data_IF_016432802984
#
_entry.id   IF_016432802984
#
_cell.length_a   1.000
_cell.length_b   1.000
_cell.length_c   1.000
_cell.angle_alpha   90.00
_cell.angle_beta   90.00
_cell.angle_gamma   90.00
#
_symmetry.space_group_name_H-M   'P 1'
#
loop_
_entity.id
_entity.type
_entity.pdbx_description
1 polymer ?
#
# COMPACT_ATOMS: atom_id res chain seq x y z
N UNK A 1 -51.11 31.71 22.83
CA UNK A 1 -50.97 32.45 23.32
C UNK A 1 -50.61 31.38 24.93
N UNK A 2 -48.81 32.03 24.76
CA UNK A 2 -48.77 32.06 26.57
C UNK A 2 -47.22 32.14 26.40
N UNK A 3 -46.74 32.96 26.46
CA UNK A 3 -45.44 33.72 27.21
C UNK A 3 -44.88 33.37 28.09
N UNK A 4 -43.55 32.96 27.94
CA UNK A 4 -42.97 32.57 29.08
C UNK A 4 -41.34 33.57 29.23
N UNK A 5 -40.89 34.34 30.13
CA UNK A 5 -39.75 35.53 30.51
C UNK A 5 -39.10 34.69 30.73
N UNK A 6 -37.90 35.23 30.41
CA UNK A 6 -36.27 35.04 30.49
C UNK A 6 -35.90 35.28 31.99
N UNK A 7 -35.33 35.06 32.93
CA UNK A 7 -34.28 35.18 33.96
C UNK A 7 -33.28 34.01 33.95
N UNK A 8 -32.71 33.64 34.75
CA UNK A 8 -31.11 34.43 35.50
C UNK A 8 -30.14 34.15 35.16
N UNK A 9 -29.17 34.76 35.38
CA UNK A 9 -27.75 35.25 35.62
C UNK A 9 -27.22 34.37 36.73
N UNK A 10 -26.45 33.55 36.64
CA UNK A 10 -25.65 33.24 37.95
C UNK A 10 -24.01 32.89 38.22
N UNK A 11 -23.37 34.34 38.44
CA UNK A 11 -22.13 34.41 38.26
C UNK A 11 -21.06 33.04 38.81
N UNK A 12 -20.48 32.84 38.13
CA UNK A 12 -18.90 32.03 38.54
C UNK A 12 -18.10 32.38 39.20
N UNK A 13 -17.43 31.75 40.60
CA UNK A 13 -16.97 32.43 40.84
C UNK A 13 -14.85 31.74 40.77
N UNK A 14 -14.02 32.10 40.40
CA UNK A 14 -12.94 32.05 40.04
C UNK A 14 -12.13 31.59 41.42
N UNK A 15 -11.87 30.23 41.84
CA UNK A 15 -10.70 29.99 42.43
C UNK A 15 -9.33 29.58 41.76
N UNK A 16 -8.77 30.30 41.97
CA UNK A 16 -7.26 30.19 41.64
C UNK A 16 -6.80 29.95 42.65
N UNK A 17 -6.14 28.24 42.73
CA UNK A 17 -4.99 27.73 43.95
C UNK A 17 -3.80 27.91 43.09
N UNK A 18 -3.06 28.88 43.97
CA UNK A 18 -1.38 28.40 43.66
C UNK A 18 -0.98 27.95 44.52
N UNK A 19 -0.47 26.41 43.95
CA UNK A 19 0.53 25.91 44.88
C UNK A 19 1.66 25.49 44.56
N UNK A 20 2.72 26.19 45.70
CA UNK A 20 4.06 26.27 45.51
C UNK A 20 4.65 25.32 45.53
N UNK A 21 5.95 25.10 44.81
CA UNK A 21 6.72 24.00 44.64
C UNK A 21 8.04 24.21 45.43
N UNK A 22 8.66 23.76 45.79
CA UNK A 22 9.89 24.23 46.84
C UNK A 22 11.26 23.51 45.89
N UNK A 23 12.22 23.78 46.06
CA UNK A 23 13.58 23.54 45.74
C UNK A 23 14.61 23.30 44.03
N UNK A 24 15.14 23.92 44.07
CA UNK A 24 16.07 24.40 43.20
C UNK A 24 17.13 22.33 43.43
N UNK A 25 17.07 21.70 42.59
CA UNK A 25 18.42 20.87 42.31
C UNK A 25 19.43 20.80 41.33
N UNK A 26 20.31 21.52 41.22
CA UNK A 26 21.30 21.73 40.12
C UNK A 26 22.22 20.57 39.49
N UNK A 27 21.70 20.00 38.34
CA UNK A 27 22.30 19.28 37.65
C UNK A 27 23.80 19.84 36.97
N UNK A 28 24.46 19.09 37.18
CA UNK A 28 25.87 19.26 36.69
C UNK A 28 25.59 18.61 35.04
N UNK A 29 25.96 19.21 34.10
CA UNK A 29 25.69 18.94 32.68
C UNK A 29 27.95 18.95 32.54
N UNK A 30 27.83 17.10 32.92
CA UNK A 30 29.32 16.76 32.30
C UNK A 30 29.05 16.58 30.85
N UNK A 31 29.57 17.78 30.22
CA UNK A 31 30.07 17.66 29.14
C UNK A 31 30.98 16.92 28.64
N UNK A 32 30.91 15.63 28.15
CA UNK A 32 32.18 14.77 27.43
C UNK A 32 31.64 15.17 26.05
N UNK A 33 33.25 15.78 25.70
CA UNK A 33 33.87 15.86 24.26
C UNK A 33 34.08 14.91 23.46
N UNK A 34 32.93 14.59 22.69
CA UNK A 34 33.85 13.64 21.69
C UNK A 34 35.73 14.03 21.17
N UNK A 35 36.12 12.76 20.62
CA UNK A 35 37.47 12.96 20.36
C UNK A 35 37.69 13.20 19.08
N UNK A 36 38.29 13.86 18.22
CA UNK A 36 38.91 14.09 17.17
C UNK A 36 39.28 13.16 16.32
N UNK A 37 39.03 13.77 14.86
CA UNK A 37 38.89 12.07 14.05
C UNK A 37 40.35 11.89 13.32
N UNK A 38 40.70 10.82 13.60
CA UNK A 38 42.27 10.63 13.30
C UNK A 38 42.47 10.76 12.02
N UNK A 39 43.48 11.98 11.33
CA UNK A 39 44.43 12.16 10.16
C UNK A 39 44.89 11.03 10.23
N UNK A 40 43.96 10.07 8.67
CA UNK A 40 44.84 9.37 7.53
C UNK A 40 46.33 9.87 6.98
N UNK A 41 47.33 9.91 6.88
CA UNK A 41 48.38 10.29 6.74
C UNK A 41 48.59 9.64 5.37
N UNK A 42 48.14 10.10 3.97
CA UNK A 42 48.42 9.78 2.52
C UNK A 42 50.12 9.62 2.33
N UNK A 43 50.68 8.92 2.23
CA UNK A 43 51.95 8.63 2.08
C UNK A 43 51.83 8.49 0.62
N UNK A 44 52.54 9.77 0.18
CA UNK A 44 52.80 9.57 -1.64
C UNK A 44 53.82 8.87 -2.19
N UNK A 45 52.78 7.67 -2.83
CA UNK A 45 54.11 6.90 -3.42
C UNK A 45 54.19 7.57 -4.65
N UNK A 46 55.38 7.48 -4.78
CA UNK A 46 56.46 7.94 -5.61
C UNK A 46 55.70 7.26 -7.12
N UNK A 47 55.78 7.81 -8.36
CA UNK A 47 55.41 8.09 -9.76
C UNK A 47 56.94 6.76 -10.44
N UNK A 48 56.71 5.24 -10.55
CA UNK A 48 57.84 5.01 -11.29
C UNK A 48 57.26 5.16 -12.34
N UNK A 49 58.43 4.99 -13.65
CA UNK A 49 58.58 6.14 -14.74
C UNK A 49 58.19 4.35 -15.82
N UNK A 50 57.71 3.92 -16.38
CA UNK A 50 57.07 3.19 -17.43
C UNK A 50 58.59 2.83 -18.11
N UNK A 51 58.60 1.60 -17.88
CA UNK A 51 59.73 0.73 -18.34
C UNK A 51 59.54 0.22 -20.01
N UNK A 52 60.22 0.73 -21.63
CA UNK A 52 59.75 0.41 -22.76
C UNK A 52 59.67 -1.39 -22.26
N UNK A 53 58.69 -1.64 -23.51
CA UNK A 53 59.10 -3.09 -23.74
C UNK A 53 59.60 -3.93 -24.46
N UNK A 54 60.06 -5.10 -23.99
CA UNK A 54 60.88 -5.65 -25.40
C UNK A 54 60.46 -6.13 -26.75
N UNK A 55 61.57 -5.50 -27.87
CA UNK A 55 60.70 -6.11 -28.99
C UNK A 55 60.30 -7.38 -29.36
N UNK A 56 59.04 -7.81 -29.57
CA UNK A 56 58.21 -8.91 -30.30
C UNK A 56 58.92 -9.32 -31.43
N UNK A 57 59.35 -10.83 -31.33
CA UNK A 57 60.11 -11.31 -32.72
C UNK A 57 58.92 -11.73 -33.54
N UNK A 58 59.17 -11.38 -34.73
CA UNK A 58 58.37 -10.97 -35.97
C UNK A 58 58.52 -12.35 -36.24
N UNK A 59 57.89 -13.54 -36.03
CA UNK A 59 57.36 -15.23 -36.40
C UNK A 59 56.47 -14.50 -37.68
N UNK A 60 57.10 -14.84 -39.17
CA UNK A 60 56.10 -14.92 -40.49
C UNK A 60 56.04 -16.29 -40.63
N UNK A 61 54.64 -16.94 -41.12
CA UNK A 61 53.69 -17.79 -41.13
C UNK A 61 52.87 -18.22 -40.66
N UNK A 62 51.66 -18.16 -40.53
CA UNK A 62 50.70 -19.09 -40.16
C UNK A 62 49.69 -18.18 -40.80
N UNK A 63 49.23 -19.01 -41.94
CA UNK A 63 47.69 -19.01 -43.03
C UNK A 63 46.54 -18.21 -42.24
N UNK A 64 46.66 -16.83 -42.18
CA UNK A 64 45.67 -15.77 -41.39
C UNK A 64 44.29 -16.09 -41.74
N UNK A 65 43.86 -17.03 -42.82
CA UNK A 65 42.44 -16.75 -43.44
C UNK A 65 41.72 -17.59 -42.09
N UNK A 66 42.36 -18.57 -41.38
CA UNK A 66 41.29 -19.66 -40.64
C UNK A 66 40.76 -19.00 -39.55
N UNK A 67 41.91 -18.11 -38.83
CA UNK A 67 41.51 -16.98 -38.12
C UNK A 67 40.43 -16.34 -38.03
N UNK A 68 40.31 -15.41 -38.98
CA UNK A 68 39.80 -14.43 -39.71
C UNK A 68 38.36 -15.05 -39.64
N UNK A 69 38.04 -16.07 -39.87
CA UNK A 69 36.85 -16.62 -40.33
C UNK A 69 36.11 -17.26 -39.08
N UNK A 70 37.14 -17.91 -37.90
CA UNK A 70 36.37 -18.28 -36.46
C UNK A 70 35.94 -16.77 -35.65
N UNK A 71 36.85 -15.79 -36.10
CA UNK A 71 36.56 -14.53 -35.30
C UNK A 71 34.75 -13.88 -36.13
N UNK A 72 34.87 -13.85 -37.30
CA UNK A 72 33.56 -13.70 -38.05
C UNK A 72 32.58 -14.68 -37.38
N UNK A 73 33.20 -15.45 -37.39
CA UNK A 73 31.28 -16.62 -37.41
C UNK A 73 31.17 -16.14 -35.79
N UNK A 74 31.78 -16.14 -34.87
CA UNK A 74 31.61 -15.66 -33.59
C UNK A 74 31.30 -14.49 -33.28
N UNK A 75 31.27 -13.38 -34.12
CA UNK A 75 30.68 -12.16 -33.69
C UNK A 75 29.43 -12.13 -34.60
N UNK A 76 28.87 -12.99 -35.52
CA UNK A 76 27.75 -13.09 -36.21
C UNK A 76 27.09 -13.83 -34.91
N UNK A 77 27.67 -15.16 -34.60
CA UNK A 77 27.15 -15.97 -33.17
C UNK A 77 26.34 -14.74 -32.07
N UNK A 78 27.34 -14.31 -31.58
CA UNK A 78 26.95 -13.33 -30.85
C UNK A 78 25.69 -12.08 -31.43
N UNK A 79 25.58 -11.89 -32.73
CA UNK A 79 24.63 -11.11 -33.57
C UNK A 79 23.50 -11.63 -33.52
N UNK A 80 23.56 -12.22 -33.68
CA UNK A 80 22.08 -13.17 -33.51
C UNK A 80 21.45 -13.81 -32.20
N UNK A 81 22.76 -14.26 -31.64
CA UNK A 81 22.33 -14.09 -30.07
C UNK A 81 21.55 -12.72 -29.87
N UNK A 82 22.17 -11.68 -29.52
CA UNK A 82 21.57 -10.14 -29.32
C UNK A 82 20.00 -10.03 -30.34
N UNK A 83 20.28 -10.48 -31.55
CA UNK A 83 18.73 -10.33 -32.06
C UNK A 83 17.74 -11.22 -31.46
N UNK A 84 17.90 -12.21 -30.94
CA UNK A 84 17.20 -13.03 -30.20
C UNK A 84 16.73 -12.65 -28.99
N UNK A 85 17.74 -12.22 -28.15
CA UNK A 85 17.52 -11.51 -26.58
C UNK A 85 16.54 -10.62 -27.07
N UNK A 86 16.66 -9.24 -28.06
CA UNK A 86 16.12 -8.14 -28.46
C UNK A 86 14.49 -8.99 -29.52
N UNK A 87 14.44 -9.76 -29.79
CA UNK A 87 13.13 -10.45 -29.94
C UNK A 87 12.63 -10.78 -29.05
N UNK A 88 12.86 -11.57 -28.30
CA UNK A 88 12.37 -12.20 -26.85
C UNK A 88 12.33 -10.87 -26.31
N UNK A 89 13.00 -9.85 -26.01
CA UNK A 89 12.35 -8.82 -25.36
C UNK A 89 11.49 -8.04 -26.03
N UNK A 90 11.30 -8.15 -27.04
CA UNK A 90 9.87 -7.37 -27.86
C UNK A 90 8.32 -7.86 -27.44
N UNK A 91 8.26 -9.12 -26.99
CA UNK A 91 7.21 -9.64 -26.68
C UNK A 91 6.68 -9.68 -24.98
N UNK A 92 7.40 -8.46 -24.62
CA UNK A 92 6.86 -7.50 -23.66
C UNK A 92 5.95 -6.85 -24.13
N UNK A 93 4.55 -7.64 -24.53
CA UNK A 93 3.11 -6.79 -24.26
C UNK A 93 3.32 -5.81 -23.55
N UNK A 94 3.27 -4.44 -24.30
CA UNK A 94 2.55 -3.65 -23.49
C UNK A 94 1.62 -4.11 -22.90
N UNK A 95 0.99 -4.14 -21.39
CA UNK A 95 -0.09 -3.99 -21.12
C UNK A 95 -1.89 -3.67 -21.89
N UNK A 96 -2.06 -4.69 -22.72
CA UNK A 96 -3.28 -4.79 -23.40
C UNK A 96 -3.73 -3.61 -22.55
N UNK A 97 -4.16 -2.55 -23.42
CA UNK A 97 -4.98 -1.48 -22.99
C UNK A 97 -6.37 -1.44 -23.47
N UNK A 98 -7.02 -2.32 -22.39
CA UNK A 98 -8.42 -2.79 -21.63
C UNK A 98 -8.74 -1.33 -21.37
N UNK A 99 -9.71 -0.47 -22.41
CA UNK A 99 -10.65 0.56 -21.65
C UNK A 99 -11.04 0.37 -20.31
N UNK A 100 -10.47 1.44 -19.75
CA UNK A 100 -10.58 1.86 -18.27
C UNK A 100 -12.55 2.11 -17.79
N UNK A 101 -12.62 2.33 -19.21
CA UNK A 101 -14.08 2.94 -19.35
C UNK A 101 -15.23 2.12 -20.03
N UNK A 102 -15.16 0.40 -20.66
CA UNK A 102 -15.58 -0.43 -20.53
C UNK A 102 -15.08 -1.51 -19.51
N UNK A 103 -15.60 -2.06 -18.36
CA UNK A 103 -15.52 -2.71 -17.88
C UNK A 103 -15.56 -3.71 -17.95
N UNK A 104 -16.64 -4.17 -18.91
CA UNK A 104 -17.32 -5.69 -19.11
C UNK A 104 -15.79 -6.28 -19.88
N UNK A 105 -15.27 -5.49 -21.26
CA UNK A 105 -14.21 -5.86 -21.82
C UNK A 105 -13.32 -5.62 -20.93
N UNK A 106 -12.90 -4.90 -20.14
CA UNK A 106 -11.65 -5.10 -19.28
C UNK A 106 -11.58 -6.50 -18.24
N UNK A 107 -13.32 -6.65 -18.22
CA UNK A 107 -12.99 -8.36 -17.62
C UNK A 107 -13.38 -9.08 -18.07
N UNK A 108 -13.26 -8.99 -19.66
CA UNK A 108 -13.60 -9.87 -20.64
C UNK A 108 -12.96 -11.70 -20.92
N UNK A 109 -11.51 -11.67 -20.51
CA UNK A 109 -11.03 -12.85 -20.31
C UNK A 109 -11.62 -13.73 -18.72
N UNK A 110 -12.34 -13.31 -17.99
CA UNK A 110 -13.18 -14.04 -17.37
C UNK A 110 -14.82 -14.52 -17.93
N UNK A 111 -15.32 -13.76 -18.45
CA UNK A 111 -16.23 -14.29 -19.26
C UNK A 111 -16.65 -15.52 -19.85
N UNK A 112 -17.45 -16.43 -18.87
CA UNK A 112 -17.89 -17.95 -18.92
C UNK A 112 -16.89 -18.74 -18.14
N UNK A 113 -16.46 -18.28 -17.25
CA UNK A 113 -15.20 -18.99 -16.39
C UNK A 113 -16.02 -19.36 -15.59
N UNK A 114 -15.96 -20.95 -15.44
CA UNK A 114 -16.06 -21.74 -14.21
C UNK A 114 -15.02 -21.88 -12.90
N UNK A 115 -13.92 -20.84 -13.26
CA UNK A 115 -13.27 -21.14 -11.80
C UNK A 115 -13.94 -20.63 -10.74
N UNK A 116 -12.81 -21.00 -9.88
CA UNK A 116 -13.20 -20.46 -8.19
C UNK A 116 -11.71 -20.65 -7.98
N UNK A 117 -12.26 -20.47 -6.13
CA UNK A 117 -10.88 -20.24 -5.50
C UNK A 117 -9.17 -20.22 -6.25
N UNK A 118 -8.55 -20.50 -5.97
CA UNK A 118 -7.02 -19.93 -6.17
C UNK A 118 -6.90 -20.22 -7.91
N UNK A 119 -7.68 -21.05 -8.69
CA UNK A 119 -7.56 -20.58 -10.27
C UNK A 119 -8.16 -19.24 -10.35
N UNK A 120 -9.55 -18.80 -9.84
CA UNK A 120 -10.10 -18.01 -10.39
C UNK A 120 -8.87 -16.74 -9.99
N UNK A 121 -8.54 -16.49 -8.56
CA UNK A 121 -7.60 -15.43 -7.91
C UNK A 121 -6.68 -15.44 -8.93
N UNK A 122 -5.64 -16.62 -9.87
CA UNK A 122 -4.84 -16.58 -10.93
C UNK A 122 -5.02 -15.81 -11.77
N UNK A 123 -6.32 -16.09 -12.02
CA UNK A 123 -6.51 -15.80 -13.65
C UNK A 123 -7.01 -14.56 -13.44
N UNK A 124 -7.68 -13.73 -12.34
CA UNK A 124 -8.26 -12.21 -12.06
C UNK A 124 -6.71 -11.42 -11.85
N UNK A 125 -5.80 -12.07 -11.11
CA UNK A 125 -3.88 -11.44 -11.32
C UNK A 125 -3.49 -10.98 -12.90
N UNK A 126 -3.86 -12.13 -13.70
CA UNK A 126 -3.32 -11.52 -14.77
C UNK A 126 -3.59 -10.50 -15.54
N UNK A 127 -4.92 -10.35 -14.96
CA UNK A 127 -5.89 -8.76 -15.82
C UNK A 127 -5.49 -7.58 -15.09
N UNK A 128 -5.28 -7.87 -13.36
CA UNK A 128 -4.78 -6.27 -12.76
C UNK A 128 -3.42 -5.99 -12.02
N UNK A 129 -2.59 -7.05 -12.71
CA UNK A 129 -1.31 -7.17 -11.73
C UNK A 129 -0.40 -6.11 -12.68
N UNK A 130 -0.78 -6.33 -14.52
CA UNK A 130 -0.37 -5.05 -14.74
C UNK A 130 -0.80 -3.89 -14.53
N UNK A 131 0.25 -2.81 -14.09
CA UNK A 131 -0.13 -1.40 -13.73
C UNK A 131 1.01 -0.20 -14.00
N UNK A 132 0.53 0.47 -14.20
CA UNK A 132 2.00 1.84 -13.97
C UNK A 132 1.76 2.21 -12.48
N UNK A 133 3.16 2.26 -11.97
CA UNK A 133 3.72 2.75 -10.68
C UNK A 133 3.98 4.50 -10.79
N UNK A 134 3.58 4.64 -9.76
CA UNK A 134 3.99 6.11 -9.76
C UNK A 134 4.61 6.23 -8.84
N UNK A 135 5.11 7.54 -8.68
CA UNK A 135 6.47 7.72 -7.17
C UNK A 135 5.87 8.50 -6.23
N UNK A 136 6.58 8.03 -5.25
CA UNK A 136 5.75 8.33 -3.88
C UNK A 136 5.73 9.61 -3.74
N UNK A 137 5.87 10.65 -4.16
CA UNK A 137 5.94 12.21 -4.17
C UNK A 137 4.01 12.11 -5.13
N UNK A 138 4.18 11.77 -6.16
CA UNK A 138 2.86 11.47 -7.11
C UNK A 138 1.69 11.47 -5.92
N UNK A 139 1.91 10.29 -5.31
CA UNK A 139 0.84 9.55 -4.30
C UNK A 139 0.17 10.54 -3.36
N UNK A 140 0.80 11.63 -2.72
CA UNK A 140 0.07 13.16 -2.44
C UNK A 140 -0.89 13.67 -3.69
N UNK A 141 -0.59 13.97 -4.53
CA UNK A 141 -1.47 14.50 -5.36
C UNK A 141 -2.29 13.95 -6.13
N UNK A 142 -2.36 12.77 -5.83
CA UNK A 142 -3.42 11.40 -6.56
C UNK A 142 -4.74 11.73 -5.52
N UNK A 143 -4.21 11.45 -4.48
CA UNK A 143 -5.15 11.37 -2.75
C UNK A 143 -5.81 13.07 -3.24
N UNK A 144 -5.12 14.12 -3.50
CA UNK A 144 -5.84 15.09 -3.30
C UNK A 144 -6.99 15.44 -4.15
N UNK A 145 -6.96 14.45 -5.45
CA UNK A 145 -8.05 13.77 -6.28
C UNK A 145 -9.20 13.38 -5.85
N UNK A 146 -8.53 11.92 -5.54
CA UNK A 146 -9.09 11.07 -5.44
C UNK A 146 -9.86 10.71 -4.54
N UNK A 147 -9.69 11.58 -3.24
CA UNK A 147 -10.27 11.76 -1.74
C UNK A 147 -10.47 12.91 -1.68
N UNK A 148 -10.84 13.66 -2.52
CA UNK A 148 -11.26 15.25 -2.48
C UNK A 148 -12.57 14.87 -1.94
N UNK A 149 -13.24 16.16 -0.91
CA UNK A 149 -14.82 16.37 -0.02
C UNK A 149 -15.59 16.18 -1.13
N UNK A 150 -15.39 17.13 -1.65
CA UNK A 150 -15.78 17.46 -3.45
C UNK A 150 -15.78 16.38 -4.65
N UNK A 151 -16.45 15.24 -4.43
CA UNK A 151 -16.18 14.31 -6.03
C UNK A 151 -16.46 14.23 -6.51
N UNK A 152 -17.58 15.40 -7.24
CA UNK A 152 -17.87 15.61 -8.69
C UNK A 152 -17.04 17.09 -8.87
N UNK A 153 -16.29 17.80 -8.29
CA UNK A 153 -15.42 18.39 -8.44
C UNK A 153 -14.46 18.64 -8.04
N UNK A 154 -13.05 17.48 -7.88
CA UNK A 154 -12.18 17.46 -6.89
C UNK A 154 -11.10 18.02 -7.14
N UNK A 155 -11.09 18.43 -8.20
CA UNK A 155 -9.80 19.69 -8.68
C UNK A 155 -10.12 20.96 -7.93
N UNK A 156 -11.25 21.41 -7.89
CA UNK A 156 -11.67 22.80 -7.23
C UNK A 156 -12.27 22.16 -5.71
N UNK A 157 -11.83 21.29 -5.14
CA UNK A 157 -12.24 21.20 -3.87
C UNK A 157 -11.55 21.57 -3.12
N UNK A 158 -11.24 21.89 -1.94
CA UNK A 158 -10.28 22.50 -0.91
C UNK A 158 -9.96 21.26 0.51
N UNK A 159 -10.39 20.45 0.47
CA UNK A 159 -10.71 19.44 1.68
C UNK A 159 -10.65 18.22 0.82
N UNK A 160 -10.12 17.08 1.65
CA UNK A 160 -10.04 15.27 1.24
C UNK A 160 -10.68 14.96 2.54
N UNK A 161 -11.27 13.65 2.18
CA UNK A 161 -11.90 12.99 3.35
C UNK A 161 -11.04 11.74 4.11
N UNK A 162 -10.97 11.69 5.10
CA UNK A 162 -10.05 11.18 6.08
C UNK A 162 -10.45 9.75 6.05
N UNK A 163 -9.46 8.42 5.60
CA UNK A 163 -10.70 7.23 6.26
C UNK A 163 -10.91 6.77 7.29
N UNK A 164 -10.22 7.13 8.17
CA UNK A 164 -10.47 6.65 10.19
C UNK A 164 -11.55 7.62 10.87
N UNK A 165 -10.90 9.17 10.23
CA UNK A 165 -12.10 10.06 11.22
C UNK A 165 -13.23 10.47 10.19
N UNK A 166 -13.70 10.21 9.17
CA UNK A 166 -14.36 10.30 8.21
C UNK A 166 -14.52 12.50 8.41
N UNK A 167 -13.09 13.00 8.80
CA UNK A 167 -13.50 13.95 8.70
C UNK A 167 -13.36 14.88 7.23
N UNK A 168 -13.75 15.84 7.17
CA UNK A 168 -13.23 16.79 5.76
C UNK A 168 -12.16 17.31 5.91
N UNK A 169 -10.89 17.63 6.08
CA UNK A 169 -9.64 18.83 6.05
C UNK A 169 -8.71 18.92 5.14
N UNK A 170 -8.08 20.13 5.07
CA UNK A 170 -7.87 20.56 3.90
C UNK A 170 -6.49 19.94 3.15
N UNK A 171 -6.58 20.28 1.85
CA UNK A 171 -5.77 19.76 0.99
C UNK A 171 -3.85 19.81 2.06
N UNK A 172 -4.12 21.10 1.97
CA UNK A 172 -2.55 21.74 2.20
C UNK A 172 -2.07 21.33 3.46
N UNK A 173 -2.67 20.46 4.22
CA UNK A 173 -2.42 20.13 5.40
C UNK A 173 -1.80 18.16 5.21
N UNK A 174 -1.55 18.27 3.97
CA UNK A 174 -0.95 16.97 4.19
C UNK A 174 0.72 16.81 4.26
N UNK A 175 0.46 15.60 4.82
CA UNK A 175 2.27 15.49 5.41
C UNK A 175 2.13 16.75 7.08
N UNK A 176 1.62 17.29 7.40
CA UNK A 176 1.53 18.33 8.96
C UNK A 176 1.03 17.27 10.10
N UNK A 177 1.46 17.53 11.02
CA UNK A 177 1.11 16.98 12.41
C UNK A 177 0.22 17.15 12.99
N UNK A 178 -0.93 17.93 12.80
CA UNK A 178 -1.92 18.29 12.62
C UNK A 178 -2.85 17.86 11.63
N UNK A 179 -2.33 17.54 10.58
CA UNK A 179 -3.07 17.02 9.61
C UNK A 179 -3.05 15.17 8.84
N UNK A 180 -2.81 15.38 7.71
CA UNK A 180 -3.23 13.82 7.51
C UNK A 180 -2.02 13.16 6.72
N UNK A 181 -2.41 12.13 6.41
CA UNK A 181 -0.78 11.30 6.01
C UNK A 181 -1.45 10.26 5.35
N UNK A 182 -0.47 9.21 4.20
CA UNK A 182 -0.94 8.45 3.36
C UNK A 182 -0.73 7.44 4.41
N UNK A 183 -2.27 6.60 4.80
CA UNK A 183 -2.36 5.62 5.09
C UNK A 183 -2.15 4.25 4.12
N UNK A 184 -1.34 3.59 4.56
CA UNK A 184 -1.10 2.25 3.85
C UNK A 184 -2.12 1.04 4.57
N UNK A 185 -3.25 0.62 3.97
CA UNK A 185 -4.38 -0.27 4.38
C UNK A 185 -4.04 -0.89 4.65
N UNK A 186 -2.90 -1.88 3.86
CA UNK A 186 -1.69 -3.22 3.80
C UNK A 186 -0.63 -2.71 4.14
N UNK A 187 -0.42 -2.53 5.32
CA UNK A 187 1.05 -2.06 6.48
C UNK A 187 2.29 -1.82 5.24
N UNK A 188 2.83 -1.00 5.08
CA UNK A 188 4.35 -1.43 4.52
C UNK A 188 5.55 -2.42 5.22
N UNK A 189 5.32 -2.58 6.48
CA UNK A 189 5.89 -3.72 7.35
C UNK A 189 6.14 -5.03 7.06
N UNK A 190 4.92 -5.21 6.34
CA UNK A 190 4.27 -6.75 5.85
C UNK A 190 4.99 -6.89 4.29
N UNK A 191 6.11 -6.11 3.70
CA UNK A 191 6.96 -6.35 2.93
C UNK A 191 6.56 -5.35 1.49
N UNK A 192 6.11 -4.65 1.86
CA UNK A 192 5.59 -3.21 0.57
C UNK A 192 6.38 -1.97 1.06
N UNK A 193 8.08 -2.08 1.35
CA UNK A 193 8.92 -1.75 1.37
C UNK A 193 9.64 -0.46 0.00
N UNK A 194 9.41 -1.69 -1.42
CA UNK A 194 9.61 -1.33 -2.44
C UNK A 194 8.88 -1.40 -3.63
N UNK A 195 9.00 -1.01 -5.09
CA UNK A 195 8.38 -1.16 -5.70
C UNK A 195 6.74 -0.46 -5.97
N UNK A 196 5.88 -1.33 -6.85
CA UNK A 196 4.68 -0.36 -7.45
C UNK A 196 3.94 -0.72 -5.78
N UNK A 197 3.66 -2.09 -5.23
CA UNK A 197 2.95 -2.10 -4.42
C UNK A 197 3.10 -1.13 -2.80
N UNK A 198 4.25 -0.33 -3.30
CA UNK A 198 4.55 0.95 -1.89
C UNK A 198 3.87 1.84 -2.65
N UNK A 199 3.47 1.89 -3.86
CA UNK A 199 2.54 3.58 -4.22
C UNK A 199 1.43 3.30 -4.96
N UNK A 200 0.73 1.89 -4.26
CA UNK A 200 -0.86 1.37 -5.20
C UNK A 200 -1.69 1.90 -4.32
N UNK A 201 -2.51 2.96 -5.14
CA UNK A 201 -3.42 4.01 -4.89
C UNK A 201 -4.27 3.14 -4.51
N UNK A 202 -4.79 1.60 -4.92
CA UNK A 202 -5.69 0.81 -4.71
C UNK A 202 -6.03 0.77 -2.81
N UNK A 203 -4.13 0.54 -2.61
CA UNK A 203 -4.10 0.50 -1.02
C UNK A 203 -3.67 1.82 0.00
N UNK A 204 -3.89 2.92 -0.93
CA UNK A 204 -3.06 4.12 0.09
C UNK A 204 -5.00 4.63 0.07
N UNK A 205 -4.67 5.46 1.16
CA UNK A 205 -6.06 6.80 1.67
C UNK A 205 -4.96 7.62 2.91
N UNK A 206 -6.00 8.67 2.43
CA UNK A 206 -5.62 9.78 3.28
C UNK A 206 -5.93 9.46 5.14
N UNK A 207 -5.59 9.68 6.01
CA UNK A 207 -5.57 9.72 7.28
C UNK A 207 -5.22 10.62 8.06
N UNK A 208 -5.89 10.84 9.39
CA UNK A 208 -5.22 12.24 9.96
C UNK A 208 -3.88 11.41 11.03
N UNK A 209 -3.12 12.48 11.23
CA UNK A 209 -1.81 11.25 11.43
C UNK A 209 -1.65 10.95 12.90
N UNK A 210 -2.78 11.06 13.92
CA UNK A 210 -2.77 10.92 15.17
C UNK A 210 -3.13 9.04 14.69
N UNK A 211 -4.23 9.06 14.36
CA UNK A 211 -5.50 7.78 13.80
C UNK A 211 -4.43 6.95 12.89
N UNK A 212 -3.63 7.06 12.07
CA UNK A 212 -2.94 6.41 11.73
C UNK A 212 -1.93 6.24 12.69
N UNK A 213 -1.11 6.81 13.51
CA UNK A 213 -0.35 6.08 14.41
C UNK A 213 -0.89 5.26 15.20
N UNK A 214 -2.50 5.66 15.90
CA UNK A 214 -3.03 4.66 16.38
C UNK A 214 -3.33 3.49 15.60
N UNK A 215 -3.39 3.00 14.53
CA UNK A 215 -3.79 1.87 13.91
C UNK A 215 -2.49 1.51 13.95
N UNK A 216 -1.74 1.62 13.80
CA UNK A 216 -0.15 1.07 13.31
C UNK A 216 -0.34 0.09 12.23
N UNK A 217 0.61 -0.91 12.66
CA UNK A 217 0.14 -2.30 12.30
C UNK A 217 -0.65 -3.51 11.92
N UNK A 218 -1.70 -2.93 13.24
CA UNK A 218 -3.05 -4.16 13.40
C UNK A 218 -3.85 -4.38 12.17
N UNK A 219 -4.22 -5.73 12.26
CA UNK A 219 -4.87 -5.98 11.75
C UNK A 219 -6.17 -5.49 11.70
N UNK A 220 -7.22 -5.84 10.64
CA UNK A 220 -8.25 -5.25 10.36
C UNK A 220 -9.41 -6.33 10.99
N UNK A 221 -10.55 -5.86 11.60
CA UNK A 221 -11.27 -7.02 12.58
C UNK A 221 -11.96 -6.14 13.63
N UNK A 222 -13.55 -6.92 14.20
CA UNK A 222 -13.56 -6.24 15.44
C UNK A 222 -13.15 -6.59 16.68
N UNK A 223 -13.39 -5.80 17.49
CA UNK A 223 -12.89 -5.74 19.29
C UNK A 223 -13.29 -7.62 19.25
N UNK A 224 -12.43 -8.08 20.47
CA UNK A 224 -13.52 -9.02 21.02
C UNK A 224 -14.63 -8.49 22.19
N UNK A 225 -16.01 -8.64 21.90
CA UNK A 225 -16.54 -8.21 22.97
C UNK A 225 -16.43 -8.47 24.18
N UNK A 226 -16.11 -9.24 24.96
CA UNK A 226 -15.59 -9.83 26.25
C UNK A 226 -14.40 -8.98 26.59
N UNK A 227 -13.57 -8.49 25.70
CA UNK A 227 -12.42 -7.68 26.24
C UNK A 227 -12.48 -6.56 26.68
N UNK A 228 -12.66 -6.26 27.73
CA UNK A 228 -12.14 -4.57 28.67
C UNK A 228 -11.04 -4.21 28.06
N UNK A 229 -10.34 -4.27 26.82
CA UNK A 229 -9.17 -3.71 26.55
C UNK A 229 -9.69 -3.05 25.09
N UNK A 230 -10.76 -3.06 24.63
CA UNK A 230 -11.35 -2.30 23.48
C UNK A 230 -11.73 -1.13 23.65
N UNK A 231 -10.97 -0.18 22.88
CA UNK A 231 -11.16 1.29 23.19
C UNK A 231 -12.55 1.52 21.92
N UNK A 232 -13.47 2.46 22.13
CA UNK A 232 -14.50 3.07 21.22
C UNK A 232 -14.59 4.36 21.97
N UNK A 233 -14.22 5.92 21.03
CA UNK A 233 -13.58 5.55 20.02
C UNK A 233 -11.84 4.88 20.03
N UNK A 234 -11.29 4.32 18.87
CA UNK A 234 -10.25 3.99 18.97
C UNK A 234 -8.29 4.63 19.38
N UNK A 235 -9.52 6.19 18.71
CA UNK A 235 -8.62 7.41 19.22
C UNK A 235 -9.46 8.71 19.49
N UNK A 236 -9.49 9.56 20.12
CA UNK A 236 -9.59 10.76 19.89
C UNK A 236 -10.30 11.65 18.52
N UNK A 237 -9.25 11.28 17.73
CA UNK A 237 -9.67 12.04 16.09
C UNK A 237 -10.32 11.05 15.08
N UNK A 238 -10.33 9.63 15.77
CA UNK A 238 -11.05 8.72 14.97
C UNK A 238 -12.27 8.90 15.22
N UNK A 239 -13.36 8.55 14.46
CA UNK A 239 -14.97 8.25 14.28
C UNK A 239 -15.38 7.40 15.56
N UNK A 240 -16.41 7.97 15.84
CA UNK A 240 -17.38 7.47 17.07
C UNK A 240 -17.30 6.02 17.43
N UNK A 241 -17.55 5.15 16.03
CA UNK A 241 -17.65 3.74 15.93
C UNK A 241 -15.90 3.26 15.41
N UNK A 242 -15.19 4.17 15.62
CA UNK A 242 -13.57 3.35 15.43
C UNK A 242 -13.33 2.08 17.09
N UNK A 243 -13.10 1.15 16.57
CA UNK A 243 -12.69 0.37 17.68
C UNK A 243 -11.22 -0.10 17.15
N UNK A 244 -10.54 -0.26 18.65
CA UNK A 244 -9.41 -1.15 18.71
C UNK A 244 -8.89 -1.85 19.87
N UNK A 245 -8.48 -3.33 20.16
CA UNK A 245 -7.77 -3.38 21.15
C UNK A 245 -5.89 -3.87 20.34
N UNK A 246 -5.58 -4.41 21.06
CA UNK A 246 -4.09 -4.50 21.33
C UNK A 246 -3.43 -5.01 19.51
N UNK A 247 -4.42 -5.56 19.14
CA UNK A 247 -4.12 -6.73 17.51
C UNK A 247 -5.11 -6.12 16.71
N UNK A 248 -6.03 -5.38 16.89
CA UNK A 248 -7.16 -5.26 15.78
C UNK A 248 -7.51 -3.49 15.84
N UNK A 249 -7.76 -3.62 14.69
CA UNK A 249 -8.72 -2.40 14.14
C UNK A 249 -9.76 -2.61 13.26
N UNK A 250 -10.95 -2.01 13.99
CA UNK A 250 -12.22 -1.71 13.11
C UNK A 250 -12.71 -0.54 13.06
N UNK A 251 -12.39 -0.33 11.73
CA UNK A 251 -12.70 1.35 10.79
C UNK A 251 -13.97 1.58 11.19
N UNK A 252 -14.66 2.64 10.88
CA UNK A 252 -16.01 3.30 10.65
C UNK A 252 -16.69 2.21 9.94
N UNK A 253 -17.78 1.95 10.54
CA UNK A 253 -18.86 1.17 9.17
C UNK A 253 -18.96 1.61 8.02
N UNK A 254 -19.02 3.09 7.55
CA UNK A 254 -18.93 3.44 6.24
C UNK A 254 -18.03 3.18 5.54
N UNK A 255 -16.64 2.60 5.83
CA UNK A 255 -15.57 2.15 4.87
C UNK A 255 -14.77 1.16 5.02
N UNK A 256 -16.22 0.38 6.05
CA UNK A 256 -15.88 -0.87 5.88
C UNK A 256 -15.24 -1.63 5.21
N UNK A 257 -16.32 -1.65 3.93
CA UNK A 257 -16.47 -2.40 2.84
C UNK A 257 -15.27 -1.96 1.65
N UNK A 258 -14.97 -0.71 1.55
CA UNK A 258 -13.86 -0.03 1.14
C UNK A 258 -12.52 -0.68 1.18
N UNK A 259 -12.15 -0.79 2.84
CA UNK A 259 -10.74 -1.20 3.57
C UNK A 259 -10.76 -2.83 2.79
N UNK A 260 -11.68 -3.59 3.05
CA UNK A 260 -12.03 -4.76 2.64
C UNK A 260 -11.79 -5.43 1.53
N UNK A 261 -12.40 -4.40 0.27
CA UNK A 261 -12.05 -4.79 -1.11
C UNK A 261 -10.79 -4.49 -1.58
N UNK A 262 -10.01 -3.07 -0.81
CA UNK A 262 -8.76 -2.67 -0.92
C UNK A 262 -7.78 -4.07 -0.27
N UNK A 263 -8.16 -4.54 0.78
CA UNK A 263 -6.99 -5.35 1.32
C UNK A 263 -7.24 -6.99 0.23
N UNK A 264 -8.34 -7.39 0.00
CA UNK A 264 -8.89 -8.30 -1.27
C UNK A 264 -7.87 -8.12 -2.84
N UNK A 265 -8.17 -6.87 -2.97
CA UNK A 265 -7.26 -6.38 -4.18
C UNK A 265 -5.68 -6.92 -4.16
N UNK A 266 -5.05 -6.20 -2.86
CA UNK A 266 -3.78 -6.04 -2.68
C UNK A 266 -3.48 -8.37 -2.58
N UNK A 267 -3.93 -8.63 -1.91
CA UNK A 267 -3.94 -10.41 -2.10
C UNK A 267 -4.26 -10.38 -3.28
N UNK A 268 -4.67 -10.68 -4.28
CA UNK A 268 -4.96 -10.44 -5.40
C UNK A 268 -3.61 -10.29 -6.71
N UNK A 269 -3.18 -8.80 -7.03
CA UNK A 269 -2.64 -8.40 -7.26
C UNK A 269 -1.06 -8.61 -6.90
N UNK A 270 -0.69 -8.68 -5.92
CA UNK A 270 0.71 -8.83 -5.29
C UNK A 270 0.99 -10.56 -4.44
N UNK A 271 0.12 -11.12 -4.84
CA UNK A 271 -0.46 -12.33 -3.57
C UNK A 271 0.46 -13.49 -4.76
N UNK A 272 1.30 -13.28 -5.65
CA UNK A 272 1.53 -14.18 -7.01
C UNK A 272 2.93 -13.48 -7.20
N UNK A 273 3.65 -14.86 -7.73
CA UNK A 273 4.90 -13.92 -8.60
C UNK A 273 5.09 -13.11 -9.30
N UNK A 274 6.02 -12.23 -9.68
CA UNK A 274 5.87 -11.33 -10.52
C UNK A 274 7.78 -10.82 -10.94
N UNK A 275 7.47 -10.07 -11.92
CA UNK A 275 9.12 -9.54 -12.20
C UNK A 275 9.47 -9.07 -11.15
N UNK A 276 10.63 -9.53 -10.83
CA UNK A 276 11.34 -8.54 -9.66
C UNK A 276 11.03 -9.19 -8.52
N UNK A 277 10.14 -10.09 -8.42
CA UNK A 277 9.75 -10.96 -7.14
C UNK A 277 8.84 -10.65 -6.59
N UNK A 278 8.49 -11.82 -5.54
CA UNK A 278 6.63 -11.95 -5.48
C UNK A 278 6.91 -11.73 -3.55
N UNK A 279 5.80 -10.85 -3.55
CA UNK A 279 5.54 -9.95 -2.12
C UNK A 279 4.27 -11.20 -1.23
N UNK A 280 4.08 -12.26 -2.09
CA UNK A 280 3.46 -13.42 -1.60
C UNK A 280 2.05 -13.08 -0.60
N UNK A 281 1.56 -11.87 -0.89
CA UNK A 281 0.28 -11.14 0.12
C UNK A 281 -0.73 -12.48 0.44
N UNK A 282 -0.85 -12.40 1.73
CA UNK A 282 -2.27 -13.20 2.01
C UNK A 282 -3.06 -12.69 2.63
N UNK A 283 -4.60 -13.23 3.04
CA UNK A 283 -5.63 -13.30 3.63
C UNK A 283 -5.36 -14.31 4.54
N UNK A 284 -6.08 -13.94 6.22
CA UNK A 284 -6.11 -15.07 6.54
C UNK A 284 -7.23 -14.44 7.58
N UNK A 285 -7.37 -15.59 8.68
CA UNK A 285 -8.21 -15.29 10.03
C UNK A 285 -7.23 -15.74 10.72
N UNK A 286 -6.14 -16.11 10.81
CA UNK A 286 -4.63 -16.05 12.14
C UNK A 286 -3.80 -15.66 11.19
N UNK A 287 -3.89 -14.08 11.02
CA UNK A 287 -2.97 -13.46 10.42
C UNK A 287 -2.13 -13.70 11.16
N UNK A 288 -0.31 -13.83 9.98
CA UNK A 288 1.00 -13.50 10.58
C UNK A 288 1.65 -12.29 9.65
N UNK A 289 2.43 -11.34 10.28
CA UNK A 289 3.05 -10.12 9.52
C UNK A 289 4.35 -10.77 9.13
N UNK A 290 4.94 -12.10 9.67
CA UNK A 290 6.39 -12.10 9.17
C UNK A 290 5.93 -13.50 7.53
N UNK A 291 4.86 -13.85 7.60
CA UNK A 291 4.30 -14.51 6.96
C UNK A 291 3.23 -13.39 5.72
N UNK A 292 3.38 -12.41 5.90
CA UNK A 292 2.82 -11.01 4.84
C UNK A 292 1.31 -11.07 4.94
N UNK A 293 0.76 -11.99 5.74
CA UNK A 293 -0.34 -11.98 6.42
C UNK A 293 -1.61 -11.11 6.84
N UNK A 294 -2.43 -10.87 6.00
CA UNK A 294 -3.50 -9.52 6.83
C UNK A 294 -5.19 -10.66 6.73
N UNK A 295 -5.73 -9.46 7.70
CA UNK A 295 -7.24 -10.10 7.80
C UNK A 295 -7.56 -9.47 8.77
N UNK A 296 -8.81 -9.84 9.56
CA UNK A 296 -9.42 -11.61 9.15
C UNK A 296 -9.81 -11.04 8.39
N UNK A 297 -9.68 -12.28 7.24
CA UNK A 297 -10.56 -12.81 6.19
C UNK A 297 -12.07 -13.13 6.31
N UNK A 298 -12.38 -13.36 7.45
CA UNK A 298 -13.94 -13.67 7.49
C UNK A 298 -14.56 -12.53 7.83
N UNK A 299 -13.87 -11.56 8.59
CA UNK A 299 -14.58 -10.11 9.00
C UNK A 299 -14.54 -9.78 7.39
N UNK A 300 -13.29 -9.81 6.70
CA UNK A 300 -13.62 -8.98 5.82
C UNK A 300 -14.59 -9.16 4.57
N UNK A 301 -14.61 -10.54 4.38
CA UNK A 301 -15.86 -11.06 4.01
C UNK A 301 -17.09 -10.49 3.88
N UNK A 302 -17.72 -10.32 5.41
CA UNK A 302 -18.98 -9.73 6.03
C UNK A 302 -18.55 -8.36 5.43
N UNK A 303 -17.55 -7.61 5.59
CA UNK A 303 -17.52 -6.46 5.57
C UNK A 303 -17.49 -6.24 3.86
N UNK A 304 -17.51 -6.74 3.13
CA UNK A 304 -17.17 -6.28 1.67
C UNK A 304 -19.37 -6.82 1.44
N UNK A 305 -19.58 -7.69 1.96
CA UNK A 305 -20.93 -7.82 2.14
C UNK A 305 -22.17 -6.64 2.25
N UNK A 306 -21.68 -6.41 3.76
CA UNK A 306 -22.71 -5.57 4.48
C UNK A 306 -22.72 -4.02 4.06
N UNK A 307 -21.33 -3.89 3.52
CA UNK A 307 -20.75 -2.49 2.95
C UNK A 307 -20.98 -2.24 1.45
N UNK A 308 -21.52 -2.24 0.66
CA UNK A 308 -21.43 -2.49 -0.90
C UNK A 308 -20.63 -0.87 -1.42
N UNK A 309 -20.01 -1.50 -2.55
CA UNK A 309 -19.38 0.04 -3.03
C UNK A 309 -20.48 0.89 -3.31
N UNK A 310 -19.57 2.00 -2.63
CA UNK A 310 -20.42 3.39 -2.81
C UNK A 310 -20.54 3.68 -4.44
N UNK A 311 -20.91 5.25 -4.29
CA UNK A 311 -20.66 5.87 -6.01
C UNK A 311 -19.22 6.41 -5.72
N UNK A 312 -18.64 7.56 -4.40
CA UNK A 312 -17.20 7.95 -4.15
C UNK A 312 -16.44 6.61 -4.43
N UNK A 313 -16.56 5.48 -4.13
CA UNK A 313 -15.69 4.63 -4.42
C UNK A 313 -15.56 3.96 -5.92
N UNK A 314 -16.38 3.72 -6.61
CA UNK A 314 -16.66 3.59 -7.79
C UNK A 314 -15.72 4.78 -8.28
N UNK A 315 -16.44 5.94 -8.35
CA UNK A 315 -15.31 6.79 -9.25
C UNK A 315 -14.14 6.78 -8.87
N UNK A 316 -13.56 6.83 -7.82
CA UNK A 316 -12.15 6.44 -7.20
C UNK A 316 -11.26 5.46 -7.74
N UNK A 317 -12.37 4.18 -8.18
CA UNK A 317 -11.41 3.46 -9.03
C UNK A 317 -11.68 3.51 -10.34
N UNK A 318 -12.52 4.08 -10.72
CA UNK A 318 -12.41 4.36 -12.33
C UNK A 318 -11.39 5.82 -12.60
N UNK A 319 -11.29 6.48 -12.05
CA UNK A 319 -10.08 7.34 -12.11
C UNK A 319 -8.56 6.98 -11.58
N UNK A 320 -8.62 6.12 -10.34
CA UNK A 320 -7.02 5.47 -10.83
C UNK A 320 -6.93 4.53 -11.66
N UNK A 321 -7.73 3.69 -12.59
CA UNK A 321 -7.86 3.09 -13.67
C UNK A 321 -7.41 4.26 -14.70
N UNK A 322 -8.04 5.15 -14.97
CA UNK A 322 -8.19 6.42 -15.89
C UNK A 322 -6.84 7.01 -16.14
N UNK A 323 -6.53 7.65 -15.13
CA UNK A 323 -5.63 9.12 -14.66
C UNK A 323 -4.35 8.86 -14.34
N UNK A 324 -4.09 7.53 -13.52
CA UNK A 324 -3.32 6.90 -12.46
C UNK A 324 -2.57 5.14 -12.77
N UNK A 325 -3.25 4.72 -12.63
CA UNK A 325 -2.41 3.31 -12.60
C UNK A 325 -2.84 2.32 -13.87
N UNK A 326 -3.42 2.62 -14.52
CA UNK A 326 -4.17 1.75 -15.41
C UNK A 326 -4.95 0.50 -15.33
N UNK A 327 -5.31 0.17 -13.96
CA UNK A 327 -5.62 -0.56 -13.44
C UNK A 327 -7.00 -0.64 -12.97
N UNK A 328 -8.02 -1.41 -12.31
CA UNK A 328 -8.93 -1.52 -11.51
C UNK A 328 -8.88 -2.13 -10.19
N UNK A 329 -9.57 -2.17 -9.04
CA UNK A 329 -9.93 -2.87 -8.10
C UNK A 329 -11.20 -3.42 -8.49
N UNK A 330 -10.95 -4.95 -9.05
CA UNK A 330 -12.13 -5.60 -9.31
C UNK A 330 -13.36 -6.33 -8.14
N UNK A 331 -13.02 -5.87 -7.34
CA UNK A 331 -13.99 -6.20 -5.60
C UNK A 331 -14.58 -4.68 -5.49
N UNK A 332 -14.30 -3.43 -6.26
CA UNK A 332 -15.45 -2.74 -6.21
C UNK A 332 -16.03 -2.46 -7.26
N UNK A 333 -16.14 -3.24 -8.55
CA UNK A 333 -16.32 -3.19 -9.96
C UNK A 333 -17.41 -4.73 -9.61
N UNK A 334 -17.08 -5.69 -9.38
CA UNK A 334 -17.42 -6.80 -8.94
C UNK A 334 -17.39 -7.47 -7.94
N UNK A 335 -18.06 -7.21 -6.75
CA UNK A 335 -17.92 -7.10 -5.19
C UNK A 335 -17.94 -8.95 -4.74
N UNK A 336 -18.87 -9.81 -5.30
CA UNK A 336 -19.38 -10.92 -5.68
C UNK A 336 -17.87 -11.66 -6.27
N UNK A 337 -16.92 -11.18 -6.69
CA UNK A 337 -15.33 -12.07 -6.73
C UNK A 337 -14.99 -12.33 -5.63
N UNK A 338 -15.06 -11.48 -4.49
CA UNK A 338 -14.63 -12.21 -3.25
C UNK A 338 -14.97 -13.35 -2.77
N UNK A 339 -16.38 -13.91 -2.81
CA UNK A 339 -17.06 -15.09 -2.53
C UNK A 339 -16.71 -16.17 -4.05
N UNK A 340 -16.31 -16.04 -4.79
CA UNK A 340 -15.84 -16.60 -5.97
C UNK A 340 -14.25 -17.64 -5.76
N UNK A 341 -13.16 -16.22 -4.94
CA UNK A 341 -12.13 -16.41 -4.68
C UNK A 341 -12.10 -17.31 -2.93
N UNK A 342 -12.63 -17.22 -2.23
CA UNK A 342 -12.24 -17.56 -0.81
C UNK A 342 -13.73 -18.11 0.28
N UNK A 343 -14.87 -18.04 -0.50
CA UNK A 343 -15.96 -18.51 0.98
C UNK A 343 -15.65 -20.08 1.01
N UNK A 344 -15.08 -20.72 -0.27
CA UNK A 344 -15.03 -22.37 0.12
C UNK A 344 -13.68 -22.10 0.89
N UNK A 345 -13.04 -21.37 1.34
CA UNK A 345 -11.87 -22.02 2.02
C UNK A 345 -12.49 -20.99 3.65
N UNK A 346 -13.46 -20.57 3.97
CA UNK A 346 -14.01 -20.08 5.20
C UNK A 346 -14.90 -20.95 5.04
N UNK A 347 -15.66 -22.09 4.63
CA UNK A 347 -16.96 -22.88 4.95
C UNK A 347 -15.96 -23.73 5.30
N UNK A 348 -14.83 -24.33 5.03
CA UNK A 348 -14.14 -25.63 5.71
C UNK A 348 -13.41 -25.45 6.98
N UNK A 349 -13.67 -24.25 7.42
CA UNK A 349 -12.78 -23.71 8.84
C UNK A 349 -14.08 -23.41 9.80
N UNK A 350 -15.23 -23.55 9.36
CA UNK A 350 -16.38 -23.64 10.18
C UNK A 350 -16.39 -24.83 11.15
N UNK A 351 -16.71 -24.57 12.27
CA UNK A 351 -16.52 -25.75 13.43
C UNK A 351 -18.09 -26.38 12.79
N UNK A 352 -17.63 -27.95 12.71
CA UNK A 352 -19.51 -28.88 12.57
C UNK A 352 -20.29 -28.41 13.63
N UNK A 353 -20.95 -28.02 13.05
CA UNK A 353 -22.43 -27.65 14.52
C UNK A 353 -22.91 -29.02 14.20
N UNK A 354 -22.46 -30.13 14.97
CA UNK A 354 -23.50 -31.33 15.39
C UNK A 354 -24.37 -30.83 16.21
N UNK A 355 -25.23 -30.26 15.37
CA UNK A 355 -26.81 -29.97 16.55
C UNK A 355 -27.69 -30.73 15.44
N UNK A 356 -27.37 -32.20 15.47
CA UNK A 356 -28.72 -33.10 15.11
C UNK A 356 -28.53 -34.10 16.70
N UNK A 357 -28.99 -33.99 17.53
CA UNK A 357 -30.19 -34.55 18.32
C UNK A 357 -31.00 -34.05 18.88
#
# INVERSE_FOLDING_TARGET
MKTFTASELVPTTVFSTRRHFPGNAAIELHTTAAPPPRRRNWVARARATPRKPPPIPISTNIDDNSIWWRWISRLISIYLLSLNLVAAASDYQSPSTYSCEDIANYYSPLKNSRLRGEAFKRKLNTIIAPHHSLSYQQVWDALKVLDAADVDKPEASLGIVEIYSLRVVPKELSGKPQGWNREHLWPRSYGLANGPSLTDLHNIRPADVNVNSSRGNKYYGECVTSSTKCLRPANKEAALDTETDKKRWAPPIQVRGDIARALMYMAVCYGFPQPGGSLGLHLSDTPNAENREMGLLSTLLKWNEADPPSREEKLRNERICKYYQHNRNPFVDHPEYADLIWKQAVSRWAPFNDNNN
#
